data_IF_598701662968
#
_entry.id   IF_598701662968
#
_cell.length_a   1.000
_cell.length_b   1.000
_cell.length_c   1.000
_cell.angle_alpha   90.00
_cell.angle_beta   90.00
_cell.angle_gamma   90.00
#
_symmetry.space_group_name_H-M   'P 1'
#
loop_
_entity.id
_entity.type
_entity.pdbx_description
1 polymer ?
#
# COMPACT_ATOMS: atom_id res chain seq x y z
N UNK A 1 -25.01 61.01 -56.94
CA UNK A 1 -25.27 59.24 -57.76
C UNK A 1 -24.63 58.23 -56.31
N UNK A 2 -25.13 57.11 -55.57
CA UNK A 2 -24.52 56.07 -54.67
C UNK A 2 -24.03 56.64 -53.79
N UNK A 3 -23.87 56.83 -52.36
CA UNK A 3 -23.56 56.17 -51.61
C UNK A 3 -24.83 55.49 -50.43
N UNK A 4 -25.27 54.25 -50.43
CA UNK A 4 -26.19 53.62 -49.94
C UNK A 4 -25.30 51.68 -49.50
N UNK A 5 -24.64 51.67 -48.98
CA UNK A 5 -23.99 50.08 -48.28
C UNK A 5 -23.02 50.28 -47.69
N UNK A 6 -23.62 50.24 -46.35
CA UNK A 6 -22.41 49.94 -45.25
C UNK A 6 -22.99 50.12 -43.56
N UNK A 7 -24.59 49.74 -43.44
CA UNK A 7 -24.59 49.45 -42.10
C UNK A 7 -25.78 48.30 -41.84
N UNK A 8 -25.33 46.93 -42.03
CA UNK A 8 -25.98 45.51 -41.81
C UNK A 8 -24.58 44.75 -41.53
N UNK A 9 -23.84 44.93 -41.28
CA UNK A 9 -22.89 43.83 -40.68
C UNK A 9 -21.93 44.39 -39.28
N UNK A 10 -22.70 45.06 -38.29
CA UNK A 10 -22.13 45.38 -37.11
C UNK A 10 -23.38 45.14 -36.07
N UNK A 11 -24.24 44.26 -36.45
CA UNK A 11 -25.62 43.56 -35.67
C UNK A 11 -25.47 42.57 -35.31
N UNK A 12 -24.20 41.25 -36.00
CA UNK A 12 -24.28 39.81 -36.04
C UNK A 12 -23.20 39.47 -34.76
N UNK A 13 -22.36 40.39 -34.56
CA UNK A 13 -21.00 39.76 -33.59
C UNK A 13 -21.31 40.27 -32.23
N UNK A 14 -22.49 41.39 -31.61
CA UNK A 14 -22.56 41.05 -30.23
C UNK A 14 -23.59 40.23 -29.69
N UNK A 15 -23.91 39.59 -30.36
CA UNK A 15 -24.55 38.21 -29.79
C UNK A 15 -24.32 36.69 -29.54
N UNK A 16 -23.36 36.79 -30.07
CA UNK A 16 -22.41 35.40 -29.76
C UNK A 16 -21.77 35.55 -28.18
N UNK A 17 -20.90 37.05 -28.05
CA UNK A 17 -20.36 36.88 -26.62
C UNK A 17 -21.30 37.01 -25.47
N UNK A 18 -22.54 36.62 -25.97
CA UNK A 18 -23.24 36.45 -23.92
C UNK A 18 -23.88 35.25 -23.71
N UNK A 19 -23.44 34.55 -24.58
CA UNK A 19 -23.69 32.82 -23.97
C UNK A 19 -22.62 31.91 -23.73
N UNK A 20 -21.77 32.09 -23.33
CA UNK A 20 -20.99 31.49 -22.54
C UNK A 20 -20.97 31.99 -21.35
N UNK A 21 -21.08 32.89 -20.53
CA UNK A 21 -21.19 32.93 -18.88
C UNK A 21 -22.17 32.75 -18.24
N UNK A 22 -22.41 31.45 -18.79
CA UNK A 22 -24.10 31.19 -17.76
C UNK A 22 -24.20 29.60 -17.42
N UNK A 23 -22.73 29.00 -17.73
CA UNK A 23 -22.56 27.36 -16.63
C UNK A 23 -21.75 27.85 -16.31
N UNK A 24 -21.34 28.56 -15.15
CA UNK A 24 -20.75 29.03 -14.02
C UNK A 24 -21.32 28.50 -12.82
N UNK A 25 -21.73 27.68 -13.12
CA UNK A 25 -21.19 26.47 -11.63
C UNK A 25 -20.49 26.72 -10.90
N UNK A 26 -20.40 27.22 -9.85
CA UNK A 26 -19.24 27.48 -8.97
C UNK A 26 -18.70 26.24 -8.72
N UNK A 27 -17.49 25.82 -9.55
CA UNK A 27 -17.20 24.84 -9.10
C UNK A 27 -16.35 24.40 -7.87
N UNK A 28 -16.25 23.58 -7.32
CA UNK A 28 -15.34 23.96 -5.99
C UNK A 28 -13.80 23.67 -6.47
N UNK A 29 -13.06 24.34 -5.45
CA UNK A 29 -11.41 24.18 -6.15
C UNK A 29 -11.40 22.99 -5.24
N UNK A 30 -10.13 22.05 -6.17
CA UNK A 30 -9.63 20.73 -5.22
C UNK A 30 -9.71 20.49 -4.43
N UNK A 31 -8.73 22.07 -3.54
CA UNK A 31 -8.55 22.30 -2.29
C UNK A 31 -10.27 22.48 -1.08
N UNK A 32 -11.12 22.87 -1.81
CA UNK A 32 -12.50 23.15 -1.18
C UNK A 32 -12.99 21.23 -0.93
N UNK A 33 -13.04 20.72 -2.07
CA UNK A 33 -12.97 19.46 -2.05
C UNK A 33 -12.46 18.74 -1.13
N UNK A 34 -11.14 18.16 -1.35
CA UNK A 34 -10.09 17.58 0.10
C UNK A 34 -10.56 18.06 1.21
N UNK A 35 -10.86 19.60 1.14
CA UNK A 35 -10.87 19.25 2.99
C UNK A 35 -12.37 19.45 3.15
N UNK A 36 -13.73 19.42 2.62
CA UNK A 36 -15.17 18.99 2.81
C UNK A 36 -15.17 17.83 2.67
N UNK A 37 -13.77 16.43 2.01
CA UNK A 37 -14.09 15.27 2.08
C UNK A 37 -13.33 14.74 3.76
N UNK A 38 -12.20 15.37 3.94
CA UNK A 38 -11.76 15.09 5.00
C UNK A 38 -12.18 15.19 6.31
N UNK A 39 -13.15 16.51 6.18
CA UNK A 39 -14.52 16.71 7.40
C UNK A 39 -15.23 15.55 7.69
N UNK A 40 -15.50 14.90 6.14
CA UNK A 40 -16.66 13.59 6.08
C UNK A 40 -15.67 12.55 7.16
N UNK A 41 -14.42 12.36 6.69
CA UNK A 41 -13.38 11.22 7.10
C UNK A 41 -13.29 11.16 8.30
N UNK A 42 -12.97 12.17 8.66
CA UNK A 42 -12.80 12.43 10.11
C UNK A 42 -13.73 12.00 11.47
N UNK A 43 -14.93 12.36 11.00
CA UNK A 43 -16.34 11.52 11.66
C UNK A 43 -15.94 10.32 12.56
N UNK A 44 -16.55 9.92 13.48
CA UNK A 44 -16.85 8.82 13.91
C UNK A 44 -17.02 7.59 12.53
N UNK A 45 -16.28 6.53 12.28
CA UNK A 45 -17.11 5.75 11.51
C UNK A 45 -18.26 4.95 11.49
N UNK A 46 -18.89 5.02 10.60
CA UNK A 46 -20.42 4.30 9.95
C UNK A 46 -21.06 4.02 9.01
N UNK A 47 -21.70 3.12 8.69
CA UNK A 47 -21.99 2.57 7.74
C UNK A 47 -22.36 3.37 6.95
N UNK A 48 -23.38 4.27 7.28
CA UNK A 48 -23.76 5.14 6.48
C UNK A 48 -22.61 6.15 6.17
N UNK A 49 -21.95 6.55 7.29
CA UNK A 49 -20.75 7.28 6.42
C UNK A 49 -19.66 6.87 5.25
N UNK A 50 -19.39 5.51 5.57
CA UNK A 50 -19.03 4.92 4.12
C UNK A 50 -19.87 5.11 2.60
N UNK A 51 -21.36 5.28 2.87
CA UNK A 51 -21.89 4.72 1.97
C UNK A 51 -21.34 6.40 1.19
N UNK A 52 -21.85 7.70 2.09
CA UNK A 52 -21.30 9.09 1.41
C UNK A 52 -20.00 9.31 1.49
N UNK A 53 -19.28 8.52 1.92
CA UNK A 53 -17.69 8.86 1.57
C UNK A 53 -17.24 8.35 0.00
N UNK A 54 -17.97 7.20 -0.33
CA UNK A 54 -18.03 6.86 -1.73
C UNK A 54 -18.76 7.38 -2.70
N UNK A 55 -19.95 7.87 -2.13
CA UNK A 55 -20.76 8.66 -3.40
C UNK A 55 -20.19 10.01 -3.14
N UNK A 56 -19.17 10.92 -2.39
CA UNK A 56 -18.19 11.71 -2.92
C UNK A 56 -17.36 11.44 -3.92
N UNK A 57 -16.58 10.22 -3.25
CA UNK A 57 -15.15 9.89 -4.41
C UNK A 57 -16.18 10.04 -6.02
N UNK A 58 -16.64 9.16 -5.84
CA UNK A 58 -17.34 9.16 -7.21
C UNK A 58 -17.85 9.96 -7.89
N UNK A 59 -18.69 11.35 -7.25
CA UNK A 59 -19.14 12.62 -7.80
C UNK A 59 -17.88 13.58 -7.86
N UNK A 60 -16.63 13.32 -7.63
CA UNK A 60 -15.54 14.15 -7.52
C UNK A 60 -14.03 14.09 -7.87
N UNK A 61 -14.10 12.79 -7.86
CA UNK A 61 -12.73 12.27 -8.62
C UNK A 61 -12.13 12.46 -9.87
N UNK A 62 -13.05 12.98 -10.83
CA UNK A 62 -12.75 13.50 -11.87
C UNK A 62 -12.70 14.96 -12.08
N UNK A 63 -12.98 15.83 -10.87
CA UNK A 63 -12.92 17.02 -10.87
C UNK A 63 -11.36 17.74 -10.47
N UNK A 64 -10.11 16.66 -9.74
CA UNK A 64 -9.38 16.51 -9.04
C UNK A 64 -8.22 16.11 -9.51
N UNK A 65 -7.25 16.40 -9.21
CA UNK A 65 -5.57 15.96 -9.73
C UNK A 65 -5.86 14.68 -9.40
N UNK A 66 -4.62 13.66 -10.18
CA UNK A 66 -4.13 12.42 -9.33
C UNK A 66 -3.95 12.52 -8.41
N UNK A 67 -3.34 13.13 -7.49
CA UNK A 67 -2.62 13.58 -6.10
C UNK A 67 -3.66 13.49 -5.71
N UNK A 68 -4.87 14.93 -5.95
CA UNK A 68 -6.09 14.38 -4.86
C UNK A 68 -7.00 13.50 -5.12
N UNK A 69 -7.05 12.69 -6.43
CA UNK A 69 -7.46 11.26 -6.18
C UNK A 69 -7.24 10.78 -4.96
N UNK A 70 -5.94 10.47 -5.44
CA UNK A 70 -5.21 9.37 -4.27
C UNK A 70 -5.22 9.71 -2.32
N UNK A 71 -5.52 11.24 -2.66
CA UNK A 71 -5.69 11.82 -1.05
C UNK A 71 -6.94 11.77 -0.48
N UNK A 72 -8.27 11.38 -1.65
CA UNK A 72 -9.44 10.97 -1.20
C UNK A 72 -10.04 9.24 -1.02
N UNK A 73 -8.69 8.29 -1.93
CA UNK A 73 -8.98 7.20 -1.76
C UNK A 73 -8.46 6.61 -0.69
N UNK A 74 -6.96 7.51 0.01
CA UNK A 74 -6.06 7.24 1.21
C UNK A 74 -7.29 7.33 2.94
N UNK A 75 -7.53 8.43 2.31
CA UNK A 75 -8.52 8.85 3.46
C UNK A 75 -10.07 8.07 3.45
N UNK A 76 -10.21 7.51 2.18
CA UNK A 76 -11.59 6.48 2.31
C UNK A 76 -11.14 4.75 2.77
N UNK A 77 -9.90 4.58 2.25
CA UNK A 77 -9.11 3.31 3.27
C UNK A 77 -9.08 3.59 4.71
N UNK A 78 -8.40 5.01 5.20
CA UNK A 78 -8.59 4.91 6.36
C UNK A 78 -9.62 4.66 7.33
N UNK A 79 -10.99 5.28 6.63
CA UNK A 79 -12.27 5.58 7.46
C UNK A 79 -12.52 3.95 7.58
N UNK A 80 -12.60 2.97 6.31
CA UNK A 80 -12.63 1.68 6.12
C UNK A 80 -12.10 0.95 7.17
N UNK A 81 -10.69 1.13 7.61
CA UNK A 81 -9.79 0.40 8.47
C UNK A 81 -10.27 1.37 9.76
N UNK A 82 -10.91 2.51 10.68
CA UNK A 82 -11.19 2.63 11.67
C UNK A 82 -12.75 2.24 11.89
N UNK A 83 -13.37 1.92 10.30
CA UNK A 83 -14.65 1.15 11.14
C UNK A 83 -14.83 -0.48 11.42
N UNK A 84 -13.59 -1.00 11.00
CA UNK A 84 -13.39 -2.27 11.12
C UNK A 84 -12.56 -2.35 12.73
N UNK A 85 -12.02 -1.65 12.70
CA UNK A 85 -10.92 -1.04 14.32
C UNK A 85 -12.23 -0.99 15.51
N UNK A 86 -13.21 -0.30 15.17
CA UNK A 86 -14.66 -0.03 16.10
C UNK A 86 -15.31 -0.92 16.56
N UNK A 87 -14.93 -2.61 15.97
CA UNK A 87 -15.67 -3.84 15.86
C UNK A 87 -17.16 -3.76 15.26
N UNK A 88 -16.91 -2.83 14.04
CA UNK A 88 -18.41 -2.70 13.32
C UNK A 88 -18.25 -3.46 11.96
N UNK A 89 -19.67 -3.99 11.92
CA UNK A 89 -19.44 -5.30 10.69
C UNK A 89 -20.48 -4.48 9.72
N UNK A 90 -20.71 -4.40 8.31
CA UNK A 90 -21.58 -3.79 7.15
C UNK A 90 -22.67 -4.84 7.24
N UNK A 91 -23.94 -4.44 7.47
CA UNK A 91 -24.97 -5.38 6.83
C UNK A 91 -24.65 -6.28 5.24
N UNK A 92 -24.36 -7.30 5.50
CA UNK A 92 -24.43 -7.76 3.98
C UNK A 92 -25.36 -7.54 3.39
N UNK A 93 -26.04 -6.94 2.88
CA UNK A 93 -26.82 -6.40 1.73
C UNK A 93 -26.69 -5.12 1.91
N UNK A 94 -26.03 -4.28 2.10
CA UNK A 94 -25.80 -3.01 2.28
C UNK A 94 -24.61 -3.06 0.68
N UNK A 95 -24.41 -1.96 -0.14
CA UNK A 95 -23.04 -1.50 -1.09
C UNK A 95 -21.98 -1.18 0.01
N UNK A 96 -21.83 -0.97 1.12
CA UNK A 96 -20.43 -1.15 1.27
C UNK A 96 -20.30 -2.38 2.34
N UNK A 97 -20.34 -3.31 2.36
CA UNK A 97 -20.29 -4.91 2.77
C UNK A 97 -19.18 -5.19 0.83
N UNK A 98 -19.23 -4.59 -0.12
CA UNK A 98 -18.56 -4.97 -1.24
C UNK A 98 -16.75 -4.39 -0.66
N UNK A 99 -16.57 -3.45 -0.28
CA UNK A 99 -15.42 -3.38 0.51
C UNK A 99 -14.74 -3.95 1.11
N UNK A 100 -15.02 -4.95 1.63
CA UNK A 100 -14.92 -6.04 2.57
C UNK A 100 -14.70 -7.39 2.60
N UNK A 101 -13.66 -8.06 3.06
CA UNK A 101 -13.51 -9.94 2.46
C UNK A 101 -13.23 -10.35 3.39
N UNK A 102 -13.78 -11.58 4.00
CA UNK A 102 -13.30 -12.48 4.89
C UNK A 102 -12.21 -13.11 4.46
N UNK A 103 -10.91 -13.48 4.81
CA UNK A 103 -9.82 -13.89 3.86
C UNK A 103 -9.83 -15.53 4.35
N UNK A 104 -9.48 -16.34 3.71
CA UNK A 104 -9.80 -17.72 3.34
C UNK A 104 -9.07 -18.37 4.26
N UNK A 105 -7.83 -17.82 5.21
CA UNK A 105 -6.85 -18.06 5.94
C UNK A 105 -7.46 -18.09 7.62
N UNK A 106 -9.01 -17.23 7.48
CA UNK A 106 -9.21 -16.87 8.60
C UNK A 106 -10.42 -17.61 9.06
N UNK A 107 -10.58 -19.44 8.61
CA UNK A 107 -11.84 -20.15 8.90
C UNK A 107 -12.26 -19.84 10.57
N UNK A 108 -10.67 -19.98 11.09
CA UNK A 108 -11.09 -19.85 13.01
C UNK A 108 -11.51 -18.66 13.60
N UNK A 109 -11.35 -17.81 12.92
CA UNK A 109 -12.15 -16.21 13.75
C UNK A 109 -11.94 -15.58 12.13
N UNK A 110 -13.36 -15.43 11.51
CA UNK A 110 -13.08 -14.83 10.37
C UNK A 110 -13.37 -13.29 10.55
N UNK A 111 -12.26 -12.89 10.65
CA UNK A 111 -11.60 -10.71 10.58
C UNK A 111 -11.93 -10.67 9.50
N UNK A 112 -13.22 -9.79 9.32
CA UNK A 112 -13.27 -8.86 8.35
C UNK A 112 -11.64 -7.88 7.91
N UNK A 113 -11.56 -7.86 6.42
CA UNK A 113 -10.61 -6.66 6.01
C UNK A 113 -10.84 -6.12 5.12
N UNK A 114 -10.30 -4.98 4.77
CA UNK A 114 -10.19 -4.15 3.42
C UNK A 114 -10.17 -5.28 1.95
N UNK A 115 -11.09 -4.91 1.69
CA UNK A 115 -10.96 -5.46 0.07
C UNK A 115 -9.89 -4.31 -0.96
N UNK A 116 -8.53 -4.64 -1.24
CA UNK A 116 -7.94 -3.87 -2.18
C UNK A 116 -7.96 -3.73 -3.27
N UNK A 117 -8.46 -4.89 -3.71
CA UNK A 117 -8.71 -5.66 -4.94
C UNK A 117 -10.27 -4.30 -5.56
N UNK A 118 -11.28 -4.33 -4.82
CA UNK A 118 -12.36 -4.03 -4.63
C UNK A 118 -11.68 -2.27 -4.89
N UNK A 119 -10.64 -1.46 -4.22
CA UNK A 119 -10.46 -0.61 -4.53
C UNK A 119 -9.65 0.01 -5.80
N UNK A 120 -8.93 -0.97 -6.15
CA UNK A 120 -8.15 -1.05 -7.18
C UNK A 120 -9.52 -1.44 -8.63
N UNK A 121 -9.62 -1.95 -8.73
CA UNK A 121 -10.75 -2.16 -9.76
C UNK A 121 -11.56 -0.73 -9.93
N UNK A 122 -12.11 0.16 -8.56
CA UNK A 122 -12.75 1.24 -8.53
C UNK A 122 -11.93 2.41 -9.15
N UNK A 123 -10.75 2.38 -8.16
CA UNK A 123 -10.15 3.84 -8.23
C UNK A 123 -8.45 3.88 -9.24
N UNK A 124 -7.78 2.46 -9.34
CA UNK A 124 -6.97 2.16 -9.81
C UNK A 124 -6.25 3.17 -10.60
N UNK A 125 -7.53 3.62 -12.03
CA UNK A 125 -7.05 4.03 -12.97
C UNK A 125 -7.19 5.46 -12.82
N UNK A 126 -7.23 6.37 -12.01
CA UNK A 126 -7.62 7.58 -11.35
C UNK A 126 -6.95 8.09 -9.84
N UNK A 127 -6.45 6.80 -9.52
CA UNK A 127 -4.47 7.59 -8.39
C UNK A 127 -3.22 7.43 -8.73
N UNK A 128 -2.57 7.94 -8.15
CA UNK A 128 -1.24 8.05 -8.31
C UNK A 128 -0.29 6.26 -8.67
N UNK A 129 0.59 6.04 -9.40
CA UNK A 129 0.94 5.35 -9.68
C UNK A 129 1.74 4.37 -8.62
N UNK A 130 2.21 5.32 -7.69
CA UNK A 130 2.40 4.92 -6.44
C UNK A 130 1.51 4.33 -5.43
N UNK A 131 0.35 5.11 -5.18
CA UNK A 131 -0.76 4.41 -4.72
C UNK A 131 -1.63 3.29 -5.35
N UNK A 132 -1.56 3.00 -6.06
CA UNK A 132 -1.71 1.75 -6.85
C UNK A 132 -0.98 0.72 -6.47
N UNK A 133 0.52 0.93 -6.82
CA UNK A 133 1.73 -0.07 -6.57
C UNK A 133 1.51 -0.93 -4.67
N UNK A 134 1.05 0.06 -3.78
CA UNK A 134 0.85 0.08 -2.68
C UNK A 134 0.04 -1.16 -2.38
N UNK A 135 -1.64 -0.81 -3.37
CA UNK A 135 -2.80 -1.15 -2.67
C UNK A 135 -2.40 -2.62 -3.37
N UNK A 136 -1.58 -2.61 -4.35
CA UNK A 136 -1.42 -4.12 -4.97
C UNK A 136 -0.60 -5.05 -4.02
N UNK A 137 -0.07 -4.59 -2.96
CA UNK A 137 1.17 -4.63 -2.05
C UNK A 137 0.16 -5.22 -0.91
N UNK A 138 -0.79 -4.40 -0.40
CA UNK A 138 -2.20 -4.34 0.30
C UNK A 138 -2.95 -5.68 0.13
N UNK A 139 -3.31 -5.79 -1.49
CA UNK A 139 -4.08 -7.06 -1.99
C UNK A 139 -3.17 -8.03 -1.48
N UNK A 140 -2.13 -8.63 -2.19
CA UNK A 140 -1.71 -9.40 -2.01
C UNK A 140 -1.46 -10.06 -0.24
N UNK A 141 -0.69 -9.29 0.33
CA UNK A 141 -1.18 -9.50 1.86
C UNK A 141 -2.74 -10.11 2.28
N UNK A 142 -3.56 -9.50 1.66
CA UNK A 142 -5.06 -9.28 2.40
C UNK A 142 -5.17 -10.95 1.81
N UNK A 143 -5.18 -11.15 0.56
CA UNK A 143 -5.77 -12.30 -0.04
C UNK A 143 -4.68 -13.62 -0.09
N UNK A 144 -3.22 -13.19 -0.02
CA UNK A 144 -2.03 -14.27 0.12
C UNK A 144 -1.18 -14.03 1.02
N UNK A 145 -1.63 -14.30 2.19
CA UNK A 145 -0.68 -13.31 3.75
C UNK A 145 0.47 -14.29 3.83
N UNK A 146 1.68 -13.20 3.92
CA UNK A 146 3.00 -14.08 4.11
C UNK A 146 2.62 -15.00 5.58
N UNK A 147 2.16 -14.43 6.52
CA UNK A 147 2.16 -15.23 8.14
C UNK A 147 0.22 -15.35 8.10
N UNK A 148 0.33 -16.12 8.91
CA UNK A 148 -1.34 -16.62 9.62
C UNK A 148 -0.65 -17.29 11.01
N UNK A 149 -0.74 -16.75 11.77
CA UNK A 149 -0.78 -16.99 13.68
C UNK A 149 0.80 -17.52 13.60
N UNK A 150 1.67 -16.61 13.52
CA UNK A 150 3.16 -16.99 13.25
C UNK A 150 3.64 -17.92 12.45
N UNK A 151 2.78 -18.62 11.52
CA UNK A 151 3.40 -19.54 10.87
C UNK A 151 3.62 -18.43 9.24
N UNK A 152 4.68 -18.65 8.43
CA UNK A 152 5.16 -18.30 7.33
C UNK A 152 4.56 -18.77 6.09
N UNK A 153 3.64 -18.91 5.31
CA UNK A 153 2.59 -19.22 4.83
C UNK A 153 3.11 -19.74 3.08
N UNK A 154 4.45 -18.63 2.68
CA UNK A 154 4.96 -18.22 1.62
C UNK A 154 6.42 -18.84 1.02
N UNK A 155 6.75 -19.32 0.53
CA UNK A 155 8.10 -19.50 0.11
C UNK A 155 9.04 -18.37 -0.07
N UNK A 156 10.15 -18.95 0.32
CA UNK A 156 11.27 -17.60 0.17
C UNK A 156 11.44 -17.00 -1.19
N UNK A 157 11.23 -17.54 -2.29
CA UNK A 157 11.06 -16.44 -3.44
C UNK A 157 9.84 -15.67 -3.72
N UNK A 158 9.03 -16.00 -3.08
CA UNK A 158 7.62 -15.17 -3.24
C UNK A 158 8.17 -14.05 -1.91
N UNK A 159 8.66 -14.04 -1.14
CA UNK A 159 9.03 -13.15 -0.07
C UNK A 159 10.04 -12.30 -0.50
N UNK A 160 11.30 -13.03 -1.09
CA UNK A 160 12.10 -11.86 -2.08
C UNK A 160 11.14 -10.91 -2.91
N UNK A 161 10.48 -11.65 -3.48
CA UNK A 161 9.37 -10.69 -4.84
C UNK A 161 9.02 -9.59 -4.17
N UNK A 162 8.13 -9.79 -3.01
CA UNK A 162 7.34 -9.36 -2.13
C UNK A 162 8.13 -8.01 -1.59
N UNK A 163 9.13 -8.33 -1.01
CA UNK A 163 10.44 -6.94 -0.27
C UNK A 163 10.87 -6.51 -1.60
N UNK A 164 11.13 -6.93 -2.65
CA UNK A 164 11.66 -6.11 -3.85
C UNK A 164 10.37 -5.35 -4.41
N UNK A 165 9.53 -5.65 -4.28
CA UNK A 165 8.26 -4.84 -4.83
C UNK A 165 8.09 -3.80 -3.96
N UNK A 166 8.05 -3.80 -2.82
CA UNK A 166 8.32 -2.93 -1.64
C UNK A 166 9.52 -1.85 -2.13
N UNK A 167 10.42 -2.89 -2.26
CA UNK A 167 11.65 -1.97 -2.43
C UNK A 167 11.92 -0.45 -3.75
N UNK A 168 11.14 -0.92 -4.95
CA UNK A 168 10.90 -0.49 -6.14
C UNK A 168 10.10 0.54 -5.78
N UNK A 169 9.20 0.64 -5.08
CA UNK A 169 8.19 1.67 -4.46
C UNK A 169 8.58 2.49 -3.83
N UNK A 170 9.77 2.38 -2.67
CA UNK A 170 10.41 3.07 -1.76
C UNK A 170 11.30 4.09 -2.70
N UNK A 171 12.09 3.52 -3.49
CA UNK A 171 13.02 3.87 -4.74
C UNK A 171 12.72 4.79 -5.78
N UNK A 172 11.08 4.41 -6.32
CA UNK A 172 10.80 5.10 -7.54
C UNK A 172 9.86 6.73 -6.86
N UNK A 173 9.38 6.63 -5.59
CA UNK A 173 8.81 7.34 -4.97
C UNK A 173 8.79 8.24 -3.61
N UNK A 174 9.37 9.34 -3.98
CA UNK A 174 10.05 9.77 -2.54
C UNK A 174 8.91 11.09 -2.27
N UNK A 175 7.54 10.81 -2.24
CA UNK A 175 7.57 12.35 -1.99
C UNK A 175 5.51 12.33 -1.71
N UNK A 176 5.15 10.79 -1.19
CA UNK A 176 4.17 11.30 -0.55
C UNK A 176 4.27 10.53 0.77
N UNK A 177 4.02 11.08 1.85
CA UNK A 177 4.32 10.52 3.71
C UNK A 177 3.61 9.64 3.53
N UNK A 178 2.65 9.25 3.49
CA UNK A 178 1.72 8.42 4.00
C UNK A 178 1.87 6.82 3.02
N UNK A 179 2.12 7.00 1.43
CA UNK A 179 2.27 5.89 1.12
C UNK A 179 3.84 5.37 1.15
N UNK A 180 4.90 5.94 1.10
CA UNK A 180 6.42 5.96 1.90
C UNK A 180 6.38 5.16 3.19
N UNK A 181 5.59 5.42 4.04
CA UNK A 181 5.48 5.02 5.61
C UNK A 181 5.09 3.80 5.43
N UNK A 182 3.63 3.38 4.55
CA UNK A 182 3.36 2.10 4.84
C UNK A 182 4.43 1.44 4.11
N UNK A 183 4.73 1.56 2.69
CA UNK A 183 6.07 0.82 1.85
C UNK A 183 6.87 0.24 3.00
N UNK A 184 7.64 1.25 4.13
CA UNK A 184 8.74 1.29 4.48
C UNK A 184 8.41 0.17 5.38
N UNK A 185 7.13 0.25 5.78
CA UNK A 185 6.23 -1.17 7.01
C UNK A 185 6.21 -2.35 6.69
N UNK A 186 6.03 -2.38 5.23
CA UNK A 186 5.98 -3.73 4.03
C UNK A 186 7.33 -4.32 4.01
N UNK A 187 8.01 -3.33 3.53
CA UNK A 187 9.86 -3.82 3.52
C UNK A 187 10.53 -4.22 4.73
N UNK A 188 10.50 -3.50 6.12
CA UNK A 188 10.74 -3.60 7.09
C UNK A 188 9.75 -5.69 7.52
N UNK A 189 8.83 -5.59 7.76
CA UNK A 189 8.22 -6.63 7.83
C UNK A 189 8.84 -7.67 7.13
N UNK A 190 9.27 -7.61 5.33
CA UNK A 190 9.65 -8.77 4.74
C UNK A 190 10.97 -9.61 4.91
N UNK A 191 11.85 -8.22 5.34
CA UNK A 191 12.88 -8.46 5.56
C UNK A 191 13.68 -9.28 7.14
N UNK A 192 12.17 -8.97 7.89
CA UNK A 192 12.45 -9.58 9.63
C UNK A 192 12.46 -11.08 8.91
N UNK A 193 10.95 -11.46 7.97
CA UNK A 193 10.81 -12.81 7.54
C UNK A 193 11.91 -13.32 6.86
N UNK A 194 12.50 -12.85 6.10
CA UNK A 194 13.51 -12.86 5.18
C UNK A 194 14.57 -13.26 6.20
N UNK A 195 14.95 -12.38 7.01
CA UNK A 195 15.95 -12.66 8.42
C UNK A 195 16.28 -13.99 9.42
N UNK A 196 15.07 -13.73 10.61
CA UNK A 196 14.37 -14.43 11.06
C UNK A 196 13.66 -15.77 11.61
N UNK A 197 12.61 -14.91 10.03
CA UNK A 197 11.22 -16.08 9.83
C UNK A 197 10.66 -15.98 11.32
N UNK A 198 9.75 -16.63 11.20
CA UNK A 198 8.35 -16.22 12.48
C UNK A 198 8.44 -17.50 13.67
N UNK A 199 7.81 -17.34 14.75
CA UNK A 199 8.15 -17.89 15.78
C UNK A 199 7.60 -19.34 15.31
N UNK A 200 6.89 -19.80 14.75
CA UNK A 200 6.24 -21.13 14.27
C UNK A 200 7.18 -21.69 12.69
N UNK A 201 7.91 -20.78 12.15
CA UNK A 201 8.84 -21.09 11.16
C UNK A 201 9.90 -20.18 11.02
N UNK A 202 10.97 -20.33 12.00
CA UNK A 202 11.85 -19.70 11.81
C UNK A 202 13.23 -20.03 10.93
N UNK A 203 14.63 -19.12 10.63
CA UNK A 203 15.29 -19.36 9.89
C UNK A 203 16.43 -21.05 9.72
N UNK A 204 16.14 -20.43 11.24
CA UNK A 204 17.32 -21.62 11.93
C UNK A 204 16.38 -23.01 12.31
N UNK A 205 16.20 -23.94 12.14
CA UNK A 205 15.56 -25.30 12.90
C UNK A 205 16.01 -24.77 14.54
N UNK A 206 14.92 -25.04 15.43
CA UNK A 206 15.16 -25.10 16.66
C UNK A 206 15.83 -26.33 17.61
N UNK A 207 15.75 -27.39 16.58
CA UNK A 207 16.03 -28.62 17.65
C UNK A 207 17.71 -28.68 17.04
N UNK A 208 17.80 -28.77 15.60
CA UNK A 208 19.10 -28.56 16.00
C UNK A 208 19.93 -26.95 15.20
N UNK A 209 19.52 -26.32 15.39
CA UNK A 209 20.22 -24.68 14.99
C UNK A 209 20.88 -24.93 13.50
N UNK A 210 20.37 -25.64 12.75
CA UNK A 210 20.94 -25.34 11.32
C UNK A 210 20.00 -24.57 10.60
N UNK A 211 20.40 -23.18 9.87
CA UNK A 211 20.10 -22.52 8.77
C UNK A 211 19.64 -22.93 7.98
N UNK A 212 18.20 -22.72 7.33
CA UNK A 212 17.12 -23.52 6.40
C UNK A 212 18.14 -24.03 5.19
N UNK A 213 18.52 -24.54 4.34
CA UNK A 213 19.20 -25.21 3.25
C UNK A 213 18.00 -24.15 1.91
N UNK A 214 16.81 -24.38 2.01
CA UNK A 214 15.90 -23.43 1.23
C UNK A 214 16.01 -21.96 1.46
N UNK A 215 16.50 -21.32 2.44
CA UNK A 215 16.39 -20.04 2.29
C UNK A 215 18.03 -19.31 1.70
N UNK A 216 18.81 -20.34 2.00
CA UNK A 216 19.77 -19.98 1.85
C UNK A 216 20.08 -20.13 -0.31
N UNK A 217 20.11 -21.41 -0.34
CA UNK A 217 19.50 -21.26 -1.93
C UNK A 217 18.76 -20.37 -2.54
N UNK A 218 17.46 -20.13 -2.44
CA UNK A 218 16.94 -18.68 -2.52
C UNK A 218 17.66 -17.65 -2.52
N UNK A 219 18.10 -16.98 -1.65
CA UNK A 219 19.28 -15.97 -0.77
C UNK A 219 20.26 -15.72 -2.14
N UNK A 220 20.74 -17.02 -2.42
CA UNK A 220 21.87 -16.93 -3.22
C UNK A 220 21.68 -16.64 -4.64
N UNK A 221 20.81 -17.19 -5.31
CA UNK A 221 19.73 -17.05 -6.91
C UNK A 221 19.35 -15.54 -6.81
N UNK A 222 18.88 -14.74 -5.40
CA UNK A 222 18.30 -13.49 -5.76
C UNK A 222 19.73 -12.31 -5.95
N UNK A 223 20.47 -12.87 -5.20
CA UNK A 223 21.73 -11.83 -5.15
C UNK A 223 22.21 -12.07 -6.44
N UNK A 224 22.60 -13.38 -7.23
CA UNK A 224 22.65 -13.10 -8.31
C UNK A 224 22.24 -12.73 -9.43
N UNK A 225 20.92 -12.92 -9.01
CA UNK A 225 19.51 -12.38 -10.24
C UNK A 225 19.48 -10.92 -10.05
N UNK A 226 19.50 -10.13 -8.74
CA UNK A 226 18.85 -8.57 -8.58
C UNK A 226 20.29 -8.30 -7.67
N UNK A 227 21.56 -7.91 -8.20
CA UNK A 227 22.80 -7.85 -7.28
C UNK A 227 23.03 -5.99 -7.04
N UNK A 228 21.91 -5.32 -7.70
CA UNK A 228 21.63 -3.61 -7.42
C UNK A 228 20.91 -3.11 -6.49
N UNK A 229 20.18 -4.08 -6.24
CA UNK A 229 18.98 -3.71 -5.26
C UNK A 229 19.86 -3.32 -3.33
N UNK A 230 19.18 -3.10 -2.85
CA UNK A 230 19.04 -2.81 -1.48
C UNK A 230 19.43 -4.48 -0.38
N UNK A 231 18.39 -4.56 -0.84
CA UNK A 231 18.08 -6.16 -0.71
C UNK A 231 19.05 -7.34 -0.77
N UNK A 232 19.42 -7.11 -1.72
CA UNK A 232 21.04 -8.26 -2.10
C UNK A 232 21.74 -7.77 -1.64
N UNK A 233 22.13 -6.47 -1.30
CA UNK A 233 22.99 -5.81 -0.25
C UNK A 233 22.65 -6.62 1.51
N UNK A 234 21.73 -6.32 1.84
CA UNK A 234 21.12 -6.59 2.93
C UNK A 234 21.53 -8.50 3.32
N UNK A 235 21.29 -9.60 2.01
CA UNK A 235 21.89 -10.56 2.20
C UNK A 235 22.74 -11.00 2.02
N UNK A 236 23.76 -10.23 1.15
CA UNK A 236 24.82 -10.20 1.01
C UNK A 236 25.90 -10.05 2.75
N UNK A 237 25.77 -9.14 3.56
CA UNK A 237 25.94 -8.72 4.91
C UNK A 237 25.33 -10.46 5.51
N UNK A 238 24.35 -10.09 5.65
CA UNK A 238 23.82 -11.31 6.32
C UNK A 238 24.26 -12.47 6.33
N UNK A 239 24.81 -12.77 5.09
CA UNK A 239 25.41 -14.25 4.78
C UNK A 239 27.36 -14.17 5.31
N UNK A 240 27.79 -12.96 5.24
CA UNK A 240 28.74 -12.39 6.23
C UNK A 240 28.73 -12.93 7.51
N UNK A 241 27.39 -12.97 8.56
CA UNK A 241 27.19 -13.20 9.65
C UNK A 241 26.76 -14.91 9.68
N UNK A 242 26.16 -15.27 8.84
CA UNK A 242 25.86 -16.68 8.83
C UNK A 242 27.56 -17.26 8.64
N UNK A 243 28.27 -17.11 7.85
CA UNK A 243 29.67 -17.83 8.00
C UNK A 243 30.29 -17.43 8.86
N UNK A 244 30.44 -16.39 9.81
CA UNK A 244 30.75 -16.37 11.29
C UNK A 244 30.19 -17.72 12.41
N UNK A 245 29.29 -17.75 11.90
CA UNK A 245 28.56 -18.82 12.64
C UNK A 245 28.33 -19.88 12.24
N UNK A 246 29.05 -20.62 11.52
CA UNK A 246 29.10 -22.08 10.11
C UNK A 246 27.82 -22.46 10.02
N UNK A 247 26.39 -21.12 9.90
CA UNK A 247 25.23 -21.60 9.64
C UNK A 247 24.47 -22.17 10.66
N UNK A 248 25.06 -21.86 11.78
CA UNK A 248 24.53 -22.62 12.90
C UNK A 248 24.16 -21.66 14.14
N UNK A 249 23.23 -21.68 15.01
CA UNK A 249 22.76 -21.19 16.33
C UNK A 249 22.72 -22.10 17.27
N UNK A 250 22.84 -21.70 18.68
CA UNK A 250 22.57 -22.61 19.87
C UNK A 250 21.29 -21.71 20.28
N UNK A 251 19.82 -22.00 20.12
CA UNK A 251 18.94 -21.29 20.62
C UNK A 251 18.99 -21.23 22.28
N UNK A 252 19.53 -22.12 22.92
CA UNK A 252 19.59 -22.42 24.19
C UNK A 252 20.88 -21.73 24.93
N UNK A 253 21.82 -20.92 23.87
CA UNK A 253 22.49 -19.43 24.69
C UNK A 253 21.88 -18.47 23.92
N UNK A 254 21.41 -17.61 25.31
CA UNK A 254 21.14 -16.32 25.41
C UNK A 254 21.88 -15.11 24.49
N UNK A 255 23.02 -15.57 24.66
CA UNK A 255 23.98 -14.43 23.99
C UNK A 255 24.45 -14.86 22.45
N UNK A 256 23.81 -16.07 22.01
CA UNK A 256 23.89 -16.28 20.81
C UNK A 256 22.28 -15.76 19.89
N UNK A 257 21.50 -16.10 20.93
CA UNK A 257 20.06 -15.44 20.60
C UNK A 257 20.38 -13.81 20.27
N UNK A 258 20.43 -13.36 21.49
CA UNK A 258 20.87 -11.55 20.95
C UNK A 258 21.37 -11.22 20.04
N UNK A 259 22.69 -12.11 19.62
CA UNK A 259 23.70 -11.42 18.66
C UNK A 259 23.10 -11.33 17.32
N UNK A 260 22.05 -12.99 17.45
CA UNK A 260 21.54 -12.78 16.14
C UNK A 260 20.55 -11.52 15.87
N UNK A 261 19.36 -11.75 16.75
CA UNK A 261 18.38 -10.65 16.62
C UNK A 261 18.69 -9.45 16.47
N UNK A 262 19.68 -8.58 17.13
CA UNK A 262 20.72 -7.55 16.86
C UNK A 262 21.48 -7.71 15.58
N UNK A 263 21.69 -8.51 15.35
CA UNK A 263 22.33 -8.82 13.39
C UNK A 263 20.83 -8.08 12.86
N UNK A 264 20.06 -9.02 13.20
CA UNK A 264 18.95 -8.76 12.03
C UNK A 264 18.12 -7.08 12.09
N UNK A 265 18.02 -6.66 13.22
CA UNK A 265 17.81 -5.59 13.80
C UNK A 265 18.68 -4.42 13.01
N UNK A 266 19.94 -4.65 13.31
CA UNK A 266 20.83 -3.47 12.53
C UNK A 266 20.74 -3.78 10.92
N UNK A 267 20.74 -4.83 10.41
CA UNK A 267 20.68 -4.84 8.69
C UNK A 267 18.97 -4.24 8.22
N UNK A 268 18.03 -4.83 9.08
CA UNK A 268 16.90 -3.78 8.63
C UNK A 268 16.78 -2.38 8.68
N UNK A 269 17.42 -1.76 10.13
CA UNK A 269 17.72 -0.54 10.15
C UNK A 269 18.67 0.22 9.12
N UNK A 270 19.59 0.16 8.51
CA UNK A 270 20.68 0.18 7.52
C UNK A 270 20.45 -0.09 6.25
N UNK A 271 19.11 -1.31 5.98
CA UNK A 271 18.29 -1.17 4.38
C UNK A 271 16.96 0.20 4.63
N UNK A 272 16.56 0.24 5.99
CA UNK A 272 15.78 1.38 5.88
C UNK A 272 16.59 3.11 5.49
N UNK A 273 17.44 3.17 5.99
CA UNK A 273 18.26 4.03 6.08
C UNK A 273 18.25 4.23 4.65
N UNK A 274 18.95 3.21 3.27
CA UNK A 274 18.86 3.68 2.32
C UNK A 274 17.96 4.45 1.25
N UNK A 275 17.01 4.43 1.77
CA UNK A 275 15.77 5.53 1.28
C UNK A 275 15.32 6.63 2.10
#
# INVERSE_FOLDING_TARGET
MKIRLSIRLAAGILLLAALVLSAGGCQKTESALLSEYKSMTEATPTEQGLTDAVSFIDTHIADVSEEGASRLVLAYEDYLLRFLEAGEAPDPEASVSDWFLIPASSEADPQRQVDYDALLDRYGDRVSPELRELFVIKSLETSEPSTVDAEILRTYPDLLDRALKAEKLLKEHQSEDAVRANSMEYYKNYLFLLLAGSDLTPVFDYDTGLFSPEAKEAYEDFIAAQPDTVLAGVLTEYFGYLNNVDFQIDYTDPVANKVFYDTCDYLIEEALESF
#
